data_IF_738052917677
#
_entry.id   IF_738052917677
#
_cell.length_a   1.000
_cell.length_b   1.000
_cell.length_c   1.000
_cell.angle_alpha   90.00
_cell.angle_beta   90.00
_cell.angle_gamma   90.00
#
_symmetry.space_group_name_H-M   'P 1'
#
loop_
_entity.id
_entity.type
_entity.pdbx_description
1 polymer ?
#
# COMPACT_ATOMS: atom_id res chain seq x y z
N UNK A 1 -25.38 -3.24 -19.79
CA UNK A 1 -23.63 -3.52 -20.00
C UNK A 1 -23.60 -2.13 -19.39
N UNK A 2 -23.55 -1.87 -17.94
CA UNK A 2 -23.00 -0.81 -16.88
C UNK A 2 -22.73 -1.29 -15.78
N UNK A 3 -21.67 -2.17 -15.17
CA UNK A 3 -22.08 -2.30 -13.91
C UNK A 3 -20.27 -2.88 -13.64
N UNK A 4 -19.33 -2.67 -14.93
CA UNK A 4 -17.93 -3.38 -14.61
C UNK A 4 -17.17 -2.37 -14.38
N UNK A 5 -17.54 -0.77 -14.55
CA UNK A 5 -16.69 0.34 -14.39
C UNK A 5 -16.53 1.29 -12.85
N UNK A 6 -17.92 0.53 -12.04
CA UNK A 6 -17.81 1.75 -10.95
C UNK A 6 -17.19 -0.04 -9.99
N UNK A 7 -16.78 -0.97 -10.08
CA UNK A 7 -16.23 -2.38 -9.39
C UNK A 7 -14.92 -1.74 -9.45
N UNK A 8 -14.30 -1.45 -10.36
CA UNK A 8 -12.71 -0.98 -10.77
C UNK A 8 -12.34 -0.29 -10.24
N UNK A 9 -13.34 1.20 -9.95
CA UNK A 9 -13.03 2.45 -9.34
C UNK A 9 -12.56 1.90 -7.51
N UNK A 10 -13.62 1.37 -7.05
CA UNK A 10 -13.62 0.76 -5.96
C UNK A 10 -12.45 -0.36 -5.24
N UNK A 11 -12.17 -0.52 -6.28
CA UNK A 11 -10.82 -1.44 -5.87
C UNK A 11 -9.58 -0.06 -6.08
N UNK A 12 -9.35 0.60 -6.80
CA UNK A 12 -8.56 1.61 -6.70
C UNK A 12 -8.52 2.37 -5.99
N UNK A 13 -9.94 3.04 -5.12
CA UNK A 13 -9.94 3.48 -4.12
C UNK A 13 -9.31 2.51 -2.60
N UNK A 14 -9.88 1.62 -2.89
CA UNK A 14 -9.48 0.57 -1.83
C UNK A 14 -7.89 0.51 -1.47
N UNK A 15 -7.29 -0.05 -2.71
CA UNK A 15 -5.99 -0.08 -2.85
C UNK A 15 -5.25 1.34 -2.77
N UNK A 16 -5.72 2.28 -2.91
CA UNK A 16 -5.02 3.56 -2.30
C UNK A 16 -5.12 3.78 -1.29
N UNK A 17 -6.28 3.34 -0.85
CA UNK A 17 -6.19 3.68 1.16
C UNK A 17 -5.43 2.44 1.70
N UNK A 18 -5.32 1.45 1.44
CA UNK A 18 -4.37 0.34 1.69
C UNK A 18 -2.55 0.81 1.56
N UNK A 19 -2.18 1.11 0.43
CA UNK A 19 -1.24 2.25 0.21
C UNK A 19 -0.68 3.20 1.02
N UNK A 20 -1.96 4.19 0.97
CA UNK A 20 -1.53 4.87 2.40
C UNK A 20 -1.51 4.55 3.73
N UNK A 21 -1.81 3.49 4.32
CA UNK A 21 -1.79 2.84 5.51
C UNK A 21 -0.63 2.23 5.58
N UNK A 22 -0.28 1.49 4.42
CA UNK A 22 1.26 0.85 4.59
C UNK A 22 2.37 2.06 4.99
N UNK A 23 2.50 2.96 4.03
CA UNK A 23 3.24 4.20 4.05
C UNK A 23 3.41 4.61 4.79
N UNK A 24 2.49 4.68 5.69
CA UNK A 24 2.71 5.58 6.87
C UNK A 24 2.76 4.72 8.25
N UNK A 25 2.62 3.10 8.26
CA UNK A 25 3.11 2.44 9.15
C UNK A 25 4.37 1.86 8.68
N UNK A 26 4.99 2.48 7.49
CA UNK A 26 6.66 2.29 7.33
C UNK A 26 7.40 3.48 8.02
N UNK A 27 6.83 4.72 7.97
CA UNK A 27 7.23 6.00 8.33
C UNK A 27 7.22 5.99 9.87
N UNK A 28 6.25 5.14 10.63
CA UNK A 28 6.18 5.43 11.69
C UNK A 28 7.01 3.97 12.57
N UNK A 29 7.36 3.18 11.87
CA UNK A 29 8.08 1.72 12.44
C UNK A 29 6.53 1.02 13.13
N UNK A 30 5.35 1.29 12.63
CA UNK A 30 4.20 0.00 13.17
C UNK A 30 4.54 -0.76 12.79
N UNK A 31 4.66 -2.13 12.96
CA UNK A 31 5.05 -3.27 12.08
C UNK A 31 3.49 -3.68 12.19
N UNK A 32 3.01 -3.90 13.14
CA UNK A 32 1.02 -4.50 13.39
C UNK A 32 0.72 -3.62 12.28
N UNK A 33 0.60 -2.83 12.04
CA UNK A 33 0.14 -1.15 11.19
C UNK A 33 0.56 -1.94 9.54
N UNK A 34 1.98 -2.36 9.74
CA UNK A 34 2.68 -3.21 8.13
C UNK A 34 2.10 -3.96 7.62
N UNK A 35 1.83 -5.19 8.48
CA UNK A 35 1.11 -6.33 8.32
C UNK A 35 0.12 -6.01 7.55
N UNK A 36 -0.94 -5.39 8.59
CA UNK A 36 -2.37 -5.29 8.29
C UNK A 36 -2.12 -4.72 7.04
N UNK A 37 -1.55 -3.36 6.96
CA UNK A 37 -1.79 -3.05 4.72
C UNK A 37 -1.33 -3.77 4.05
N UNK A 38 -0.28 -4.49 4.74
CA UNK A 38 0.14 -5.74 2.97
C UNK A 38 -0.73 -6.55 3.40
N UNK A 39 -1.33 -7.18 4.23
CA UNK A 39 -2.90 -8.25 3.86
C UNK A 39 -3.74 -7.60 3.30
N UNK A 40 -4.37 -6.14 3.59
CA UNK A 40 -5.18 -5.73 2.32
C UNK A 40 -4.71 -5.42 0.99
N UNK A 41 -3.62 -4.95 0.79
CA UNK A 41 -2.99 -4.73 -0.73
C UNK A 41 -3.00 -6.17 -1.16
N UNK A 42 -2.63 -7.61 -0.76
CA UNK A 42 -2.17 -8.94 -1.23
C UNK A 42 -3.78 -9.48 -2.08
N UNK A 43 -5.16 -8.66 -1.72
CA UNK A 43 -6.44 -9.07 -2.55
C UNK A 43 -6.53 -7.83 -3.56
N UNK A 44 -6.12 -6.83 -3.64
CA UNK A 44 -5.79 -5.94 -4.44
C UNK A 44 -4.87 -5.73 -5.63
N UNK A 45 -3.70 -6.06 -5.49
CA UNK A 45 -2.27 -5.95 -6.33
C UNK A 45 -2.08 -7.20 -5.57
N UNK A 46 -0.06 -6.83 -7.02
CA UNK A 46 0.37 -8.08 -6.69
C UNK A 46 1.44 -8.23 -5.79
N UNK A 47 2.29 -9.30 -5.35
CA UNK A 47 3.20 -9.19 -4.35
C UNK A 47 4.73 -8.05 -5.07
N UNK A 48 4.73 -8.24 -6.38
CA UNK A 48 5.77 -7.12 -6.47
C UNK A 48 5.03 -5.82 -6.32
N UNK A 49 4.60 -5.45 -6.83
CA UNK A 49 3.51 -3.60 -6.94
C UNK A 49 3.84 -3.64 -5.25
N UNK A 50 3.49 -4.54 -4.41
CA UNK A 50 3.73 -4.07 -2.83
C UNK A 50 4.93 -4.27 -2.51
N UNK A 51 6.05 -4.75 -2.65
CA UNK A 51 7.24 -4.85 -2.44
C UNK A 51 7.55 -3.40 -2.99
N UNK A 52 7.98 -3.22 -4.17
CA UNK A 52 8.67 -2.41 -4.74
C UNK A 52 7.70 -1.09 -4.26
N UNK A 53 6.72 -0.62 -3.52
CA UNK A 53 6.40 0.38 -2.89
C UNK A 53 6.87 0.28 -1.58
N UNK A 54 7.02 -0.55 -0.71
CA UNK A 54 7.58 -0.87 0.88
C UNK A 54 9.28 -0.73 0.80
N UNK A 55 9.86 -1.11 -0.22
CA UNK A 55 11.31 -0.49 -0.99
C UNK A 55 11.86 1.01 -0.88
N UNK A 56 10.87 1.69 -2.12
CA UNK A 56 10.90 2.97 -1.81
C UNK A 56 10.58 3.81 -0.93
N UNK A 57 9.39 3.20 -0.27
CA UNK A 57 9.22 4.29 1.06
C UNK A 57 10.32 3.91 1.57
N UNK A 58 10.70 3.07 1.98
CA UNK A 58 12.08 2.82 3.05
C UNK A 58 13.05 3.43 2.90
N UNK A 59 13.67 3.95 1.50
CA UNK A 59 14.34 4.15 0.68
C UNK A 59 14.77 6.00 1.16
N UNK A 60 13.26 6.36 0.87
CA UNK A 60 13.10 7.81 0.72
C UNK A 60 13.45 8.09 2.51
N UNK A 61 12.70 7.60 3.49
CA UNK A 61 12.97 7.64 4.75
C UNK A 61 14.21 7.38 5.31
N UNK A 62 14.98 6.39 4.18
CA UNK A 62 16.79 6.34 5.26
C UNK A 62 17.08 7.19 4.38
N UNK A 63 17.08 8.30 3.46
CA UNK A 63 17.81 9.30 3.15
C UNK A 63 17.15 10.53 3.40
N UNK A 64 16.41 10.95 3.82
CA UNK A 64 15.82 11.47 4.98
C UNK A 64 16.61 11.80 6.01
N UNK A 65 16.80 10.74 7.05
CA UNK A 65 17.67 10.65 8.13
C UNK A 65 18.82 10.32 8.18
N UNK A 66 19.95 10.40 7.07
CA UNK A 66 21.03 10.71 7.11
C UNK A 66 21.67 12.49 6.72
#
# INVERSE_FOLDING_TARGET
>A
MEKIAGKDFDKLEEGAKAAQALIRAIMTGNESAKIAAYAQLQNLWDQNDIDELAVDVEALFRTAAG
#
